data_IF_108279470708
#
_entry.id   IF_108279470708
#
_cell.length_a   1.000
_cell.length_b   1.000
_cell.length_c   1.000
_cell.angle_alpha   90.00
_cell.angle_beta   90.00
_cell.angle_gamma   90.00
#
_symmetry.space_group_name_H-M   'P 1'
#
loop_
_entity.id
_entity.type
_entity.pdbx_description
1 polymer ?
#
# COMPACT_ATOMS: atom_id res chain seq x y z
N UNK A 1 7.54 14.86 45.19
CA UNK A 1 5.83 15.39 45.68
C UNK A 1 5.71 15.88 43.80
N UNK A 2 4.25 15.20 43.17
CA UNK A 2 3.69 15.08 42.03
C UNK A 2 4.20 16.67 41.33
N UNK A 3 5.12 16.61 40.17
CA UNK A 3 4.72 17.53 39.19
C UNK A 3 3.33 17.43 38.21
N UNK A 4 2.14 17.41 38.47
CA UNK A 4 1.02 17.08 37.80
C UNK A 4 1.25 18.63 36.17
N UNK A 5 1.32 17.68 35.07
CA UNK A 5 1.52 18.49 34.35
C UNK A 5 0.34 19.12 33.55
N UNK A 6 -0.47 20.28 33.28
CA UNK A 6 -1.83 20.75 32.82
C UNK A 6 -2.10 20.05 31.79
N UNK A 7 -2.97 18.85 31.91
CA UNK A 7 -3.67 18.53 30.70
C UNK A 7 -3.84 19.37 29.54
N UNK A 8 -3.62 19.15 28.80
CA UNK A 8 -4.51 19.77 27.10
C UNK A 8 -5.64 19.07 27.23
N UNK A 9 -6.93 20.16 26.87
CA UNK A 9 -8.08 19.76 26.50
C UNK A 9 -8.32 18.60 25.49
N UNK A 10 -8.83 17.09 25.39
CA UNK A 10 -8.88 16.18 25.13
C UNK A 10 -9.16 16.51 23.51
N UNK A 11 -9.93 17.23 23.01
CA UNK A 11 -9.97 18.17 21.59
C UNK A 11 -8.76 18.35 20.79
N UNK A 12 -8.03 19.06 21.71
CA UNK A 12 -6.71 19.31 21.17
C UNK A 12 -5.80 18.50 20.74
N UNK A 13 -5.68 17.31 21.88
CA UNK A 13 -4.84 16.43 21.89
C UNK A 13 -5.64 15.08 20.58
N UNK A 14 -6.06 15.24 20.25
CA UNK A 14 -7.08 14.55 19.27
C UNK A 14 -6.32 15.37 17.95
N UNK A 15 -6.88 16.56 17.87
CA UNK A 15 -6.83 17.43 16.67
C UNK A 15 -4.62 17.50 16.22
N UNK A 16 -3.93 17.45 17.55
CA UNK A 16 -2.39 17.22 17.47
C UNK A 16 -2.34 15.72 17.29
N UNK A 17 -3.07 14.88 17.17
CA UNK A 17 -2.58 13.30 16.94
C UNK A 17 -2.70 13.04 15.76
N UNK A 18 -3.84 13.74 14.79
CA UNK A 18 -4.38 13.91 13.52
C UNK A 18 -3.59 14.91 12.88
N UNK A 19 -2.85 16.28 13.30
CA UNK A 19 -2.03 16.79 12.88
C UNK A 19 -0.82 16.50 12.50
N UNK A 20 -0.62 16.16 13.49
CA UNK A 20 1.19 15.40 13.98
C UNK A 20 1.46 14.41 13.21
N UNK A 21 0.72 13.32 12.82
CA UNK A 21 0.62 12.40 11.64
C UNK A 21 0.77 12.06 10.44
N UNK A 22 -0.03 13.72 9.89
CA UNK A 22 0.34 14.16 8.98
C UNK A 22 1.34 15.40 8.61
N UNK A 23 1.46 15.97 9.39
CA UNK A 23 2.42 17.03 9.53
C UNK A 23 3.57 17.41 9.41
N UNK A 24 4.36 16.03 8.41
CA UNK A 24 6.49 16.67 8.41
C UNK A 24 6.98 18.17 8.00
N UNK A 25 7.42 18.34 9.50
CA UNK A 25 7.85 20.00 9.74
C UNK A 25 7.56 21.33 9.64
N UNK A 26 6.41 21.47 9.01
CA UNK A 26 5.33 23.07 9.27
C UNK A 26 4.76 22.75 10.59
N UNK A 27 4.19 21.88 11.26
CA UNK A 27 3.31 22.18 11.95
C UNK A 27 3.99 22.50 13.44
N UNK A 28 4.85 22.70 14.23
CA UNK A 28 5.12 23.78 15.03
C UNK A 28 5.40 24.94 14.89
N UNK A 29 5.09 25.47 13.98
CA UNK A 29 4.90 27.06 14.30
C UNK A 29 3.51 27.84 14.19
N UNK A 30 2.81 27.35 14.25
CA UNK A 30 1.54 27.48 14.67
C UNK A 30 1.02 27.51 16.29
N UNK A 31 1.60 26.88 16.69
CA UNK A 31 1.60 26.38 18.31
C UNK A 31 1.99 27.22 19.31
N UNK A 32 2.54 28.13 18.52
CA UNK A 32 3.56 29.04 19.55
C UNK A 32 2.47 30.39 19.58
N UNK A 33 1.08 30.96 18.42
CA UNK A 33 0.06 31.64 17.74
C UNK A 33 -0.81 31.23 19.20
N UNK A 34 -1.24 30.19 19.55
CA UNK A 34 -2.47 30.24 19.95
C UNK A 34 -2.34 30.24 21.39
N UNK A 35 -1.29 29.24 22.03
CA UNK A 35 -0.99 29.93 23.57
C UNK A 35 -1.18 31.04 24.24
N UNK A 36 -1.30 32.44 23.66
CA UNK A 36 -1.01 33.71 24.25
C UNK A 36 -2.72 34.32 24.05
N UNK A 37 -3.30 33.37 23.29
CA UNK A 37 -4.89 34.19 23.24
C UNK A 37 -5.70 33.65 24.02
N UNK A 38 -5.47 32.63 25.38
CA UNK A 38 -6.34 32.03 25.89
C UNK A 38 -7.64 32.51 26.69
N UNK A 39 -7.79 33.81 26.58
CA UNK A 39 -8.76 34.81 27.36
C UNK A 39 -9.85 34.92 26.76
N UNK A 40 -10.46 35.51 25.38
CA UNK A 40 -11.29 35.75 24.70
C UNK A 40 -12.31 34.79 23.65
N UNK A 41 -11.38 33.40 23.47
CA UNK A 41 -11.80 32.43 22.45
C UNK A 41 -13.20 31.73 22.59
N UNK A 42 -13.90 31.69 24.12
CA UNK A 42 -14.78 30.79 24.07
C UNK A 42 -16.14 30.44 23.64
N UNK A 43 -16.65 32.26 23.07
CA UNK A 43 -17.54 32.43 21.90
C UNK A 43 -16.83 32.74 20.19
N UNK A 44 -16.09 33.26 20.11
CA UNK A 44 -15.42 33.54 18.72
C UNK A 44 -15.25 32.10 18.24
N UNK A 45 -14.10 30.91 19.05
CA UNK A 45 -13.75 29.70 18.79
C UNK A 45 -14.43 28.77 18.17
N UNK A 46 -16.34 29.10 18.60
CA UNK A 46 -17.54 28.25 17.94
C UNK A 46 -17.32 28.37 17.17
N UNK A 47 -17.68 29.82 17.01
CA UNK A 47 -17.38 30.60 15.33
C UNK A 47 -16.75 30.32 14.37
N UNK A 48 -15.33 30.21 14.64
CA UNK A 48 -14.21 30.28 13.62
C UNK A 48 -14.12 28.69 13.64
N UNK A 49 -14.56 27.81 14.31
CA UNK A 49 -14.39 26.19 14.25
C UNK A 49 -15.39 25.75 13.00
N UNK A 50 -16.40 26.03 13.06
CA UNK A 50 -17.41 26.19 12.09
C UNK A 50 -17.36 27.06 10.90
N UNK A 51 -16.85 27.99 11.38
CA UNK A 51 -16.55 28.48 9.77
C UNK A 51 -15.00 27.87 9.11
N UNK A 52 -13.76 27.23 10.16
CA UNK A 52 -12.86 26.59 9.59
C UNK A 52 -13.41 25.01 9.51
N UNK A 53 -14.39 24.64 10.14
CA UNK A 53 -14.95 23.38 9.53
C UNK A 53 -15.75 23.76 8.25
N UNK A 54 -16.16 24.45 7.80
CA UNK A 54 -16.73 24.40 6.81
C UNK A 54 -16.08 24.79 5.53
N UNK A 55 -14.91 25.93 5.82
CA UNK A 55 -13.77 25.82 4.79
C UNK A 55 -12.91 24.53 4.45
N UNK A 56 -12.86 23.71 5.27
CA UNK A 56 -12.31 22.11 5.26
C UNK A 56 -12.60 21.39 4.94
N UNK A 57 -14.38 20.98 4.74
CA UNK A 57 -14.91 20.17 5.18
C UNK A 57 -14.46 19.71 3.12
N UNK A 58 -15.05 20.60 2.43
CA UNK A 58 -15.00 20.16 0.94
C UNK A 58 -13.31 20.09 0.08
N UNK A 59 -12.24 20.72 0.71
CA UNK A 59 -10.98 19.92 0.49
C UNK A 59 -10.72 18.31 0.83
N UNK A 60 -11.28 18.56 1.91
CA UNK A 60 -10.80 16.97 2.46
C UNK A 60 -11.70 16.47 2.03
N UNK A 61 -12.60 16.16 1.49
CA UNK A 61 -14.06 15.45 1.02
C UNK A 61 -13.36 15.25 -0.71
N UNK A 62 -12.66 16.05 -1.68
CA UNK A 62 -11.86 16.23 -2.68
C UNK A 62 -10.82 15.31 -2.45
N UNK A 63 -10.16 15.44 -1.13
CA UNK A 63 -8.68 14.49 -0.40
C UNK A 63 -9.14 13.05 -0.79
N UNK A 64 -10.46 12.67 0.03
CA UNK A 64 -11.14 11.40 0.32
C UNK A 64 -11.65 10.83 -1.16
N UNK A 65 -12.09 11.12 -2.01
CA UNK A 65 -12.67 10.99 -3.02
C UNK A 65 -11.15 10.81 -4.20
N UNK A 66 -10.05 11.67 -4.05
CA UNK A 66 -9.31 11.21 -4.55
C UNK A 66 -7.85 9.92 -4.10
N UNK A 67 -8.46 9.92 -3.24
CA UNK A 67 -7.96 8.65 -2.13
C UNK A 67 -8.49 7.50 -2.31
N UNK A 68 -9.86 7.62 -2.49
CA UNK A 68 -10.91 6.37 -2.81
C UNK A 68 -10.24 6.08 -4.13
N UNK A 69 -10.16 6.94 -5.33
CA UNK A 69 -10.01 6.17 -6.67
C UNK A 69 -8.58 5.69 -6.73
N UNK A 70 -7.70 6.49 -5.86
CA UNK A 70 -5.91 5.80 -6.22
C UNK A 70 -6.43 4.32 -4.76
N UNK A 71 -7.23 4.38 -4.13
CA UNK A 71 -6.86 3.05 -4.04
C UNK A 71 -8.10 1.72 -4.54
N UNK A 72 -8.52 1.85 -5.23
CA UNK A 72 -9.44 1.29 -6.17
C UNK A 72 -8.19 0.79 -7.68
N UNK A 73 -7.73 1.78 -8.11
CA UNK A 73 -6.41 1.60 -8.92
C UNK A 73 -4.91 0.71 -8.16
N UNK A 74 -5.00 0.84 -7.20
CA UNK A 74 -4.27 0.26 -6.27
C UNK A 74 -4.50 -1.33 -6.32
N UNK A 75 -5.20 -1.66 -5.61
CA UNK A 75 -6.03 -2.82 -6.39
C UNK A 75 -6.39 -3.64 -7.55
N UNK A 76 -6.36 -2.53 -8.36
CA UNK A 76 -6.66 -3.12 -10.35
C UNK A 76 -5.26 -3.71 -10.18
N UNK A 77 -4.52 -3.04 -10.17
CA UNK A 77 -2.79 -3.39 -10.20
C UNK A 77 -2.13 -4.22 -9.53
N UNK A 78 -2.80 -4.33 -8.36
CA UNK A 78 -2.62 -5.36 -7.39
C UNK A 78 -2.96 -6.84 -7.99
N UNK A 79 -3.88 -6.80 -8.21
CA UNK A 79 -4.91 -8.07 -9.25
C UNK A 79 -4.27 -8.65 -10.34
N UNK A 80 -4.46 -7.83 -11.52
CA UNK A 80 -2.99 -7.87 -12.22
C UNK A 80 -1.72 -8.73 -11.73
N UNK A 81 -1.37 -8.15 -11.37
CA UNK A 81 0.44 -8.74 -11.16
C UNK A 81 0.07 -10.09 -10.19
N UNK A 82 -1.08 -10.07 -9.59
CA UNK A 82 -1.50 -11.50 -9.01
C UNK A 82 -1.72 -12.42 -10.00
N UNK A 83 -2.18 -11.90 -11.21
CA UNK A 83 -2.74 -12.88 -12.25
C UNK A 83 -1.52 -13.48 -12.92
N UNK A 84 -1.04 -12.22 -13.30
CA UNK A 84 0.67 -12.31 -14.02
C UNK A 84 1.73 -13.03 -13.09
N UNK A 85 1.95 -13.18 -11.85
CA UNK A 85 2.36 -14.31 -11.00
C UNK A 85 1.93 -15.63 -10.85
N UNK A 86 0.61 -15.65 -11.14
CA UNK A 86 -0.01 -17.41 -11.33
C UNK A 86 0.74 -17.14 -12.73
N UNK A 87 0.35 -16.99 -13.19
CA UNK A 87 0.80 -17.53 -15.10
C UNK A 87 2.14 -17.80 -15.21
N UNK A 88 3.39 -17.19 -14.22
CA UNK A 88 4.76 -17.03 -14.50
C UNK A 88 4.66 -18.45 -13.79
N UNK A 89 4.34 -18.42 -12.03
CA UNK A 89 4.45 -19.84 -11.61
C UNK A 89 4.26 -20.74 -12.22
N UNK A 90 3.00 -21.00 -12.69
CA UNK A 90 2.64 -21.87 -13.62
C UNK A 90 3.64 -22.61 -15.00
N UNK A 91 4.31 -21.65 -16.01
CA UNK A 91 4.90 -21.79 -16.62
C UNK A 91 6.57 -22.09 -15.85
N UNK A 92 7.09 -21.48 -14.89
CA UNK A 92 8.20 -21.86 -14.15
C UNK A 92 7.60 -23.38 -13.77
N UNK A 93 6.74 -23.62 -13.63
CA UNK A 93 6.17 -25.47 -12.86
C UNK A 93 6.65 -26.46 -14.09
N UNK A 94 6.05 -25.80 -14.90
CA UNK A 94 6.16 -26.60 -16.48
C UNK A 94 7.30 -26.77 -16.72
N UNK A 95 8.06 -25.57 -16.67
CA UNK A 95 9.53 -26.20 -17.25
C UNK A 95 10.47 -26.78 -16.00
N UNK A 96 9.68 -26.68 -14.74
CA UNK A 96 10.81 -27.44 -14.04
C UNK A 96 10.53 -29.25 -14.43
N UNK A 97 8.52 -29.57 -14.73
CA UNK A 97 8.49 -30.51 -15.04
C UNK A 97 8.87 -31.09 -16.35
N UNK A 98 9.47 -30.36 -17.04
CA UNK A 98 10.30 -30.66 -18.53
C UNK A 98 11.90 -30.97 -18.32
N UNK A 99 12.30 -30.27 -17.77
CA UNK A 99 13.52 -30.50 -17.03
C UNK A 99 13.42 -31.86 -15.98
N UNK A 100 12.54 -32.36 -15.45
CA UNK A 100 12.51 -33.27 -14.56
C UNK A 100 12.38 -34.43 -15.48
N UNK A 101 11.98 -34.40 -16.24
CA UNK A 101 11.53 -35.56 -17.51
C UNK A 101 13.12 -35.55 -18.26
N UNK A 102 13.49 -34.45 -19.05
CA UNK A 102 14.66 -34.84 -19.78
C UNK A 102 15.74 -35.13 -18.78
N UNK A 103 15.96 -35.01 -17.42
CA UNK A 103 16.77 -35.62 -16.50
C UNK A 103 16.72 -37.30 -16.41
N UNK A 104 15.81 -37.22 -15.80
CA UNK A 104 15.07 -39.20 -15.78
C UNK A 104 15.49 -39.57 -17.14
N UNK A 105 14.94 -38.74 -18.32
CA UNK A 105 15.54 -39.93 -19.50
C UNK A 105 16.70 -39.76 -19.87
N UNK A 106 17.90 -38.88 -19.59
CA UNK A 106 19.08 -39.11 -19.92
C UNK A 106 19.78 -40.13 -18.95
N UNK A 107 19.44 -39.90 -17.36
CA UNK A 107 20.30 -41.05 -16.65
C UNK A 107 19.45 -42.33 -16.61
N UNK A 108 18.65 -42.88 -17.41
CA UNK A 108 17.86 -44.34 -17.72
C UNK A 108 19.18 -45.08 -18.03
N UNK A 109 19.02 -46.08 -18.11
CA UNK A 109 20.21 -47.03 -18.71
C UNK A 109 20.13 -47.43 -19.93
N UNK A 110 18.88 -47.53 -20.17
CA UNK A 110 18.76 -47.44 -21.78
C UNK A 110 18.36 -46.39 -22.59
N UNK A 111 19.23 -45.40 -21.84
CA UNK A 111 19.31 -43.78 -22.76
C UNK A 111 20.06 -43.81 -24.04
N UNK A 112 19.46 -43.49 -24.81
CA UNK A 112 20.14 -43.61 -26.05
C UNK A 112 19.49 -41.89 -26.66
N UNK A 113 20.67 -41.88 -27.62
CA UNK A 113 20.80 -40.05 -28.33
C UNK A 113 19.80 -39.83 -29.14
N UNK A 114 19.39 -41.08 -29.58
CA UNK A 114 17.86 -40.94 -30.64
C UNK A 114 16.68 -40.64 -29.72
N UNK A 115 16.39 -41.50 -28.86
CA UNK A 115 15.33 -41.34 -27.85
C UNK A 115 15.55 -39.72 -27.12
N UNK A 116 16.57 -39.45 -26.45
CA UNK A 116 16.80 -37.95 -25.99
C UNK A 116 16.08 -36.82 -27.06
N UNK A 117 16.69 -37.25 -28.55
CA UNK A 117 16.72 -36.05 -29.42
C UNK A 117 15.09 -36.15 -29.44
N UNK A 118 14.34 -37.02 -29.93
CA UNK A 118 13.21 -37.28 -29.93
C UNK A 118 12.42 -36.97 -28.70
N UNK A 119 12.57 -37.16 -27.70
CA UNK A 119 12.00 -36.24 -26.29
C UNK A 119 12.21 -34.89 -26.42
N UNK A 120 13.26 -34.33 -26.44
CA UNK A 120 13.36 -32.22 -26.65
C UNK A 120 12.25 -32.45 -27.83
N UNK A 121 12.64 -32.90 -28.80
CA UNK A 121 11.82 -31.93 -30.53
C UNK A 121 9.84 -32.51 -29.74
N UNK A 122 9.38 -33.09 -29.04
CA UNK A 122 8.13 -33.44 -28.39
C UNK A 122 7.89 -32.58 -27.33
N UNK A 123 9.50 -31.97 -26.91
CA UNK A 123 9.05 -30.80 -25.70
C UNK A 123 9.03 -29.50 -26.42
N UNK A 124 9.42 -29.33 -27.34
CA UNK A 124 9.77 -28.25 -28.09
C UNK A 124 8.17 -27.79 -28.93
N UNK A 125 7.53 -28.94 -29.15
CA UNK A 125 6.43 -28.75 -30.24
C UNK A 125 5.13 -28.84 -29.01
N UNK A 126 5.37 -28.45 -27.55
CA UNK A 126 4.73 -28.43 -26.59
C UNK A 126 4.98 -27.18 -25.86
N UNK A 127 5.34 -26.56 -26.26
CA UNK A 127 5.83 -25.07 -26.15
C UNK A 127 4.43 -24.19 -25.77
N UNK A 128 4.41 -23.06 -24.96
CA UNK A 128 3.24 -22.55 -24.68
C UNK A 128 2.32 -22.42 -25.97
N UNK A 129 1.20 -22.72 -26.02
CA UNK A 129 0.03 -22.14 -26.81
C UNK A 129 -0.61 -20.68 -25.84
#
# INVERSE_FOLDING_TARGET
MNTSAPSAPHWVQVLLSVLGVLGGTGGLAVIATVIVQRGKFKADAADTLTDAALTLVQPLRTRVAELEEAALLARAQLDSAREQERQLRATVWDLRRTLERWREAILAPDATLRRIRALVRDGENRGPR
#
